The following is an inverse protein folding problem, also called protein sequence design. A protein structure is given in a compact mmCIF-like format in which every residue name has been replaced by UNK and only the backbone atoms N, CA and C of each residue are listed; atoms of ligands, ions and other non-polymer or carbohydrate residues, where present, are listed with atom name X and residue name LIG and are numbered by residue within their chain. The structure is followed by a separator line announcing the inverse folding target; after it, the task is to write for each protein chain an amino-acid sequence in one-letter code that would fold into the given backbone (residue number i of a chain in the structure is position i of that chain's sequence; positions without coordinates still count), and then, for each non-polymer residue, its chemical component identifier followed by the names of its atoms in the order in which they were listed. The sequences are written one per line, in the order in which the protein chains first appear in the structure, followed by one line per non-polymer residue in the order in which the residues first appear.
data_IF_830863055338
#
_entry.id   IF_830863055338
#
_cell.length_a   1.000
_cell.length_b   1.000
_cell.length_c   1.000
_cell.angle_alpha   90.00
_cell.angle_beta   90.00
_cell.angle_gamma   90.00
#
_symmetry.space_group_name_H-M   'P 1'
#
loop_
_entity.id
_entity.type
_entity.pdbx_description
1 polymer ?
#
# COMPACT_ATOMS: atom_id res chain seq x y z
N UNK A 1 -16.49 5.46 -3.43
CA UNK A 1 -15.05 5.29 -4.74
C UNK A 1 -14.19 4.96 -3.76
N UNK A 2 -13.96 3.77 -3.94
CA UNK A 2 -12.16 4.09 -3.38
C UNK A 2 -11.70 4.15 -4.77
N UNK A 3 -10.51 5.32 -4.17
CA UNK A 3 -9.48 5.88 -5.12
C UNK A 3 -8.20 4.87 -4.65
N UNK A 4 -8.26 3.75 -5.30
CA UNK A 4 -7.06 2.75 -5.25
C UNK A 4 -5.65 3.42 -6.47
N UNK A 5 -5.02 3.93 -5.40
CA UNK A 5 -4.04 4.69 -6.39
C UNK A 5 -2.81 3.04 -7.18
N UNK A 6 -3.47 2.98 -8.27
CA UNK A 6 -2.44 2.02 -8.98
C UNK A 6 -1.02 3.37 -9.27
N UNK A 7 0.09 3.48 -7.82
CA UNK A 7 1.14 4.25 -7.97
C UNK A 7 1.88 3.82 -8.90
N UNK A 8 2.03 3.83 -10.22
CA UNK A 8 3.41 4.18 -10.83
C UNK A 8 4.68 3.00 -10.36
N UNK A 9 4.48 2.10 -10.69
CA UNK A 9 5.03 1.10 -10.48
C UNK A 9 6.44 1.38 -11.08
N UNK A 10 6.64 2.01 -12.19
CA UNK A 10 7.81 2.28 -12.84
C UNK A 10 8.33 3.39 -12.54
N UNK A 11 7.34 4.51 -11.54
CA UNK A 11 8.81 5.40 -10.73
C UNK A 11 9.46 5.13 -9.84
N UNK A 12 8.55 4.26 -8.79
CA UNK A 12 9.22 3.74 -7.63
C UNK A 12 10.76 2.78 -7.93
N UNK A 13 9.91 2.00 -8.94
CA UNK A 13 11.09 0.97 -9.60
C UNK A 13 12.58 1.57 -10.09
N UNK A 14 11.76 2.60 -10.71
CA UNK A 14 13.51 3.83 -11.10
C UNK A 14 14.13 4.21 -10.11
N UNK A 15 13.55 4.51 -9.25
CA UNK A 15 14.17 5.42 -7.83
C UNK A 15 14.72 4.14 -7.08
N UNK A 16 14.39 3.27 -6.60
CA UNK A 16 15.34 1.50 -5.64
C UNK A 16 15.93 1.24 -6.25
N UNK A 17 16.51 1.39 -8.12
CA UNK A 17 17.09 0.77 -8.62
C UNK A 17 18.69 1.79 -9.05
N UNK A 18 18.06 2.68 -9.28
CA UNK A 18 19.01 3.83 -10.19
C UNK A 18 19.59 4.93 -9.40
N UNK A 19 19.30 5.21 -8.23
CA UNK A 19 20.31 6.39 -7.15
C UNK A 19 20.74 5.36 -6.09
N UNK A 20 21.34 6.94 -5.53
CA UNK A 20 22.58 6.70 -3.80
C UNK A 20 21.37 5.92 -3.39
N UNK A 21 21.81 5.12 -2.22
CA UNK A 21 20.27 5.03 -0.95
C UNK A 21 19.99 6.23 -0.49
N UNK A 22 20.38 7.59 -0.26
CA UNK A 22 19.94 8.69 0.26
C UNK A 22 19.52 9.47 -0.21
N UNK A 23 19.39 9.59 -1.66
CA UNK A 23 18.83 9.98 -3.00
C UNK A 23 17.26 9.17 -3.15
N UNK A 24 17.53 7.91 -2.71
CA UNK A 24 16.21 7.31 -2.71
C UNK A 24 15.52 7.41 -1.45
N UNK A 25 15.90 7.42 -0.24
CA UNK A 25 15.21 7.99 1.01
C UNK A 25 14.82 9.11 0.79
N UNK A 26 15.58 10.31 0.36
CA UNK A 26 15.07 11.15 -0.10
C UNK A 26 13.63 11.80 -0.86
N UNK A 27 14.11 10.74 -1.78
CA UNK A 27 12.58 10.84 -2.95
C UNK A 27 11.47 10.37 -2.38
N UNK A 28 11.71 8.78 -1.56
CA UNK A 28 10.73 8.18 -0.62
C UNK A 28 9.86 8.61 0.10
N UNK A 29 10.55 9.74 1.10
CA UNK A 29 10.28 10.27 1.72
C UNK A 29 9.12 11.69 1.25
N UNK A 30 9.77 12.69 0.61
CA UNK A 30 9.12 13.40 0.05
C UNK A 30 7.43 12.92 -0.92
N UNK A 31 7.41 11.73 -1.58
CA UNK A 31 6.57 10.82 -2.07
C UNK A 31 5.63 10.74 -1.00
N UNK A 32 6.15 10.23 0.24
CA UNK A 32 4.92 9.86 1.35
C UNK A 32 4.21 11.35 1.73
N UNK A 33 5.25 12.21 1.83
CA UNK A 33 5.08 13.52 2.28
C UNK A 33 3.41 14.40 1.26
N UNK A 34 3.82 14.20 0.46
CA UNK A 34 2.59 14.24 -0.37
C UNK A 34 1.61 13.93 -0.78
N UNK A 35 1.65 12.15 -0.25
CA UNK A 35 0.41 11.66 -0.23
C UNK A 35 -0.53 11.75 1.07
N UNK A 36 0.43 12.10 2.29
CA UNK A 36 0.16 12.70 3.70
C UNK A 36 -0.44 14.08 3.42
N UNK A 37 -0.31 14.96 2.82
CA UNK A 37 -0.68 16.22 2.32
C UNK A 37 -2.21 16.19 1.56
N UNK A 38 -2.22 15.11 0.63
CA UNK A 38 -3.52 14.91 -0.06
C UNK A 38 -4.47 14.06 1.00
N UNK A 39 -4.19 12.88 1.55
CA UNK A 39 -5.10 12.10 1.96
C UNK A 39 -5.01 11.86 3.82
N UNK A 40 -4.04 12.52 4.27
CA UNK A 40 -3.96 12.62 5.78
C UNK A 40 -3.65 11.22 6.38
N UNK A 41 -3.11 11.14 7.27
CA UNK A 41 -3.05 10.38 8.16
C UNK A 41 -4.10 9.10 8.42
N UNK A 42 -4.06 7.79 8.75
CA UNK A 42 -3.05 6.62 8.35
C UNK A 42 -2.63 6.73 6.92
N UNK A 43 -1.35 6.19 6.44
CA UNK A 43 -1.33 5.17 4.96
C UNK A 43 -0.83 4.36 5.36
N UNK A 44 -1.80 3.53 5.04
CA UNK A 44 -1.07 1.70 5.40
C UNK A 44 -0.85 1.27 3.87
N UNK A 45 0.50 0.82 4.15
CA UNK A 45 1.18 0.06 3.04
C UNK A 45 0.79 -1.31 2.82
N UNK A 46 0.12 -1.59 2.20
CA UNK A 46 -0.12 -3.40 1.92
C UNK A 46 1.25 -4.00 0.68
N UNK A 47 2.00 -4.37 1.11
CA UNK A 47 2.96 -4.96 0.07
C UNK A 47 2.69 -6.33 -0.46
N UNK A 48 2.27 -6.58 -1.77
CA UNK A 48 1.70 -7.77 -2.19
C UNK A 48 2.65 -8.62 -3.24
N UNK A 49 4.01 -8.09 -3.32
CA UNK A 49 5.26 -8.65 -3.80
C UNK A 49 5.45 -10.21 -3.13
N UNK A 50 5.93 -10.81 -4.48
CA UNK A 50 6.69 -11.94 -4.04
C UNK A 50 7.85 -11.96 -2.72
N UNK A 51 7.76 -12.42 -1.51
CA UNK A 51 8.79 -12.82 -0.73
C UNK A 51 10.17 -13.50 -1.49
N UNK A 52 10.20 -14.36 -2.52
CA UNK A 52 10.93 -15.06 -2.89
C UNK A 52 11.37 -14.26 -4.28
N UNK A 53 12.29 -15.16 -4.96
CA UNK A 53 12.97 -14.59 -6.56
C UNK A 53 12.84 -13.16 -7.05
N UNK A 54 13.08 -12.69 -8.17
CA UNK A 54 13.14 -11.67 -8.48
C UNK A 54 12.43 -9.84 -7.76
N UNK A 55 11.40 -10.38 -6.96
CA UNK A 55 10.51 -9.12 -6.62
C UNK A 55 10.86 -9.11 -5.30
N UNK A 56 11.51 -9.94 -4.42
CA UNK A 56 11.98 -10.16 -3.31
C UNK A 56 12.39 -9.16 -3.13
N UNK A 57 13.78 -8.33 -3.65
CA UNK A 57 14.71 -7.34 -3.83
C UNK A 57 13.59 -6.02 -3.73
N UNK A 58 12.78 -6.17 -4.74
CA UNK A 58 11.67 -4.60 -4.59
C UNK A 58 10.97 -4.47 -3.18
N UNK A 59 10.57 -5.98 -3.03
CA UNK A 59 9.94 -5.88 -1.48
C UNK A 59 10.65 -5.34 -0.23
N UNK A 60 12.26 -5.61 -0.12
CA UNK A 60 12.68 -5.49 1.03
C UNK A 60 13.34 -4.42 0.52
N UNK A 61 13.78 -3.89 -0.61
CA UNK A 61 14.09 -2.02 -0.34
C UNK A 61 13.13 -1.41 -0.06
N UNK A 62 11.17 -1.67 -0.43
CA UNK A 62 10.31 -1.00 -0.03
C UNK A 62 10.30 -0.96 1.63
N UNK A 63 10.23 -2.18 2.23
CA UNK A 63 10.60 -1.98 3.22
C UNK A 63 11.44 -1.52 4.21
N UNK A 64 13.04 -1.37 4.09
CA UNK A 64 13.82 -0.80 4.40
C UNK A 64 13.77 0.78 4.51
N UNK A 65 13.43 1.18 3.17
CA UNK A 65 12.73 2.79 3.31
C UNK A 65 11.81 3.11 3.79
N UNK A 66 11.15 2.17 4.22
CA UNK A 66 9.36 2.40 4.83
C UNK A 66 9.85 2.32 6.53
N UNK A 67 10.60 1.57 6.72
CA UNK A 67 11.26 1.54 8.08
C UNK A 67 12.44 3.05 8.09
N UNK A 68 13.18 3.31 7.42
CA UNK A 68 13.96 4.87 7.79
C UNK A 68 13.48 5.68 8.03
N UNK A 69 12.13 5.92 6.76
CA UNK A 69 11.33 6.91 7.07
C UNK A 69 10.59 6.89 8.39
N UNK A 70 10.15 6.14 9.25
CA UNK A 70 10.02 5.71 10.89
C UNK A 70 8.95 6.66 10.85
N UNK A 71 7.45 6.88 10.16
CA UNK A 71 6.56 7.73 10.48
C UNK A 71 5.72 6.82 11.53
N UNK A 72 5.07 7.53 12.39
CA UNK A 72 4.51 6.87 13.04
C UNK A 72 2.67 6.56 12.67
N UNK A 73 2.35 7.46 11.61
CA UNK A 73 0.85 7.40 10.99
C UNK A 73 1.33 7.03 9.88
N UNK A 74 2.09 5.99 9.50
CA UNK A 74 2.64 4.84 8.32
C UNK A 74 2.33 3.56 8.86
N UNK A 75 1.37 2.85 8.37
CA UNK A 75 1.38 0.96 8.62
C UNK A 75 2.56 0.95 7.16
N UNK A 76 2.92 -0.52 7.32
CA UNK A 76 3.37 -1.55 6.37
C UNK A 76 2.50 -2.93 6.68
N UNK A 77 2.09 -3.68 6.26
CA UNK A 77 1.59 -5.16 5.89
C UNK A 77 2.40 -6.12 4.41
N UNK A 78 2.91 -6.61 4.49
CA UNK A 78 3.42 -7.71 3.95
C UNK A 78 2.68 -8.49 3.67
N UNK A 79 2.29 -9.11 2.83
CA UNK A 79 1.43 -10.35 1.99
C UNK A 79 1.76 -10.65 1.29
N UNK A 80 2.62 -11.85 0.84
CA UNK A 80 2.78 -12.53 -0.66
C UNK A 80 1.61 -13.21 -1.00
N UNK A 81 1.05 -12.52 -2.18
CA UNK A 81 -0.41 -12.87 -2.54
C UNK A 81 0.07 -14.34 -3.29
N UNK A 82 0.98 -14.34 -3.89
CA UNK A 82 1.27 -15.97 -4.55
C UNK A 82 1.53 -16.83 -4.21
N UNK A 83 1.76 -16.56 -2.73
CA UNK A 83 2.27 -17.82 -1.85
C UNK A 83 0.90 -18.27 -1.24
N UNK A 84 0.47 -17.45 -0.80
CA UNK A 84 -0.88 -17.28 -0.36
C UNK A 84 -2.07 -18.11 -0.93
N UNK A 85 -1.99 -16.94 -1.89
CA UNK A 85 -3.57 -17.42 -3.14
C UNK A 85 -2.57 -18.51 -4.67
N UNK A 86 -2.06 -19.27 -4.53
CA UNK A 86 -1.19 -20.18 -5.35
C UNK A 86 -2.36 -20.87 -5.58
N UNK A 87 -2.64 -21.76 -6.62
CA UNK A 87 -3.81 -22.32 -7.08
C UNK A 87 -5.18 -22.04 -7.24
N UNK A 88 -5.20 -20.60 -7.20
CA UNK A 88 -6.11 -19.94 -7.34
C UNK A 88 -7.53 -19.82 -5.78
N UNK A 89 -6.96 -20.11 -4.80
CA UNK A 89 -6.85 -20.22 -3.41
C UNK A 89 -7.54 -18.84 -2.63
N UNK A 90 -8.72 -18.03 -3.49
CA UNK A 90 -8.56 -16.46 -3.25
C UNK A 90 -8.80 -16.42 -1.86
N UNK A 91 -9.55 -17.49 -1.31
CA UNK A 91 -10.07 -16.99 -0.10
C UNK A 91 -9.11 -16.98 1.36
N UNK A 92 -7.82 -17.09 0.96
CA UNK A 92 -6.91 -16.88 1.59
C UNK A 92 -6.32 -15.05 1.94
N UNK A 93 -7.31 -14.60 1.43
CA UNK A 93 -6.90 -12.80 1.06
C UNK A 93 -7.56 -12.66 2.61
N UNK A 94 -8.87 -13.43 3.23
CA UNK A 94 -9.35 -13.34 4.24
C UNK A 94 -8.34 -13.01 5.28
N UNK A 95 -7.29 -13.76 5.45
CA UNK A 95 -5.58 -13.52 6.50
C UNK A 95 -5.33 -12.33 6.43
N UNK A 96 -5.13 -11.65 5.13
CA UNK A 96 -4.64 -10.53 5.29
C UNK A 96 -6.18 -9.45 5.74
N UNK A 97 -7.31 -9.81 5.28
CA UNK A 97 -8.30 -8.75 6.05
C UNK A 97 -8.31 -9.09 7.24
N UNK A 98 -8.34 -10.19 7.88
CA UNK A 98 -8.36 -10.45 9.25
C UNK A 98 -7.00 -9.73 9.69
N UNK A 99 -5.72 -9.63 9.42
CA UNK A 99 -4.84 -8.57 10.36
C UNK A 99 -4.82 -7.62 9.89
N UNK A 100 -5.25 -6.49 8.84
CA UNK A 100 -5.55 -5.19 8.97
C UNK A 100 -6.36 -4.93 10.19
N UNK A 101 -7.83 -6.15 10.42
CA UNK A 101 -9.07 -5.75 11.41
C UNK A 101 -8.08 -5.77 12.60
N UNK A 102 -7.10 -6.89 13.22
CA UNK A 102 -7.18 -7.46 14.09
C UNK A 102 -6.16 -6.29 14.74
N UNK A 103 -5.19 -5.50 13.88
CA UNK A 103 -4.38 -4.35 14.38
C UNK A 103 -4.98 -2.89 14.19
N UNK A 104 -6.07 -2.76 14.14
CA UNK A 104 -6.77 -1.43 13.84
C UNK A 104 -6.64 -0.59 13.03
N UNK A 105 -5.90 -1.39 11.73
CA UNK A 105 -5.58 -0.32 10.61
C UNK A 105 -6.80 0.29 9.94
N UNK A 106 -7.95 -0.80 9.89
CA UNK A 106 -9.53 -0.88 8.98
C UNK A 106 -9.95 0.32 10.11
N UNK A 107 -10.34 0.48 11.47
CA UNK A 107 -10.94 1.25 12.16
C UNK A 107 -10.21 2.55 12.12
N UNK A 108 -8.94 3.26 12.29
CA UNK A 108 -7.95 4.14 12.45
C UNK A 108 -9.00 4.67 10.99
N UNK A 109 -9.03 4.12 10.11
CA UNK A 109 -9.75 4.95 8.85
C UNK A 109 -10.98 5.65 8.75
N UNK A 110 -11.45 6.49 8.08
CA UNK A 110 -12.88 6.81 7.83
C UNK A 110 -13.23 6.67 6.43
N UNK A 111 -14.27 6.53 6.36
CA UNK A 111 -14.61 6.62 4.79
C UNK A 111 -15.47 7.59 4.40
N UNK A 112 -15.62 8.46 2.87
CA UNK A 112 -16.14 9.04 2.73
C UNK A 112 -17.76 8.64 2.59
N UNK A 113 -18.89 9.66 3.64
CA UNK A 113 -19.95 9.15 3.45
C UNK A 113 -20.58 10.64 2.67
N UNK A 114 -21.20 10.19 1.84
CA UNK A 114 -22.25 11.71 1.11
C UNK A 114 -23.92 10.94 0.91
N UNK A 115 -24.93 11.52 1.51
CA UNK A 115 -25.95 11.59 0.89
C UNK A 115 -26.70 12.95 0.45
N UNK A 116 -27.71 12.99 0.41
CA UNK A 116 -28.68 14.20 -0.50
C UNK A 116 -28.53 15.21 -0.14
N UNK A 117 -27.71 15.43 1.64
CA UNK A 117 -27.73 16.60 1.13
C UNK A 117 -26.17 17.39 1.47
N UNK A 118 -24.96 16.11 0.80
CA UNK A 118 -23.41 16.46 0.92
C UNK A 118 -22.96 15.37 1.14
N UNK A 119 -21.58 16.23 1.64
CA UNK A 119 -20.46 15.14 2.36
C UNK A 119 -21.02 15.18 3.87
N UNK A 120 -21.44 14.18 4.48
CA UNK A 120 -21.67 13.95 6.00
C UNK A 120 -19.86 13.61 6.45
N UNK A 121 -19.23 12.72 6.08
CA UNK A 121 -17.90 12.75 6.59
C UNK A 121 -16.66 12.46 5.40
N UNK A 122 -15.96 13.37 5.66
CA UNK A 122 -14.72 13.00 4.89
C UNK A 122 -13.99 11.97 4.91
N UNK A 123 -13.13 11.21 3.94
CA UNK A 123 -12.37 10.22 4.03
C UNK A 123 -11.53 10.56 4.96
N UNK A 124 -10.51 10.32 6.00
CA UNK A 124 -9.44 9.89 6.41
C UNK A 124 -8.44 8.76 6.27
N UNK A 125 -7.13 9.15 6.12
CA UNK A 125 -6.69 7.96 5.55
C UNK A 125 -6.79 7.64 3.86
N UNK A 126 -5.51 6.40 4.26
CA UNK A 126 -5.75 5.40 2.49
C UNK A 126 -4.84 4.41 2.51
N UNK A 127 -5.14 3.38 1.91
CA UNK A 127 -4.60 1.81 1.53
C UNK A 127 -4.11 2.06 0.42
N UNK A 128 -2.37 1.92 0.68
CA UNK A 128 -2.07 2.22 -0.61
C UNK A 128 -1.38 0.17 -0.91
N UNK A 129 -1.82 -0.05 -2.18
CA UNK A 129 -1.34 -1.36 -2.30
C UNK A 129 0.00 -1.36 -3.33
N UNK A 130 0.74 -1.75 -3.13
CA UNK A 130 1.50 -2.32 -4.04
C UNK A 130 1.98 -3.73 -4.91
N UNK A 131 1.41 -4.28 -6.12
CA UNK A 131 1.94 -5.49 -6.82
C UNK A 131 2.61 -5.11 -8.08
N UNK A 132 3.15 -6.35 -8.61
CA UNK A 132 4.14 -6.53 -10.03
C UNK A 132 3.02 -6.31 -10.01
N UNK A 133 2.09 -5.97 -11.22
CA UNK A 133 1.62 -5.85 -12.57
C UNK A 133 0.60 -6.69 -13.45
N UNK A 134 0.92 -7.78 -12.85
CA UNK A 134 0.57 -9.51 -13.29
C UNK A 134 -0.95 -9.84 -12.95
N UNK A 135 -1.32 -9.15 -11.92
CA UNK A 135 -2.71 -9.07 -11.26
C UNK A 135 -3.26 -8.55 -12.36
N UNK A 136 -4.29 -9.26 -13.36
CA UNK A 136 -5.27 -8.59 -13.83
C UNK A 136 -6.58 -8.68 -12.92
N UNK A 137 -6.82 -7.47 -12.18
CA UNK A 137 -8.30 -7.25 -11.34
C UNK A 137 -9.20 -7.19 -12.37
N UNK A 138 -9.88 -8.38 -12.98
CA UNK A 138 -11.44 -8.06 -13.61
C UNK A 138 -12.34 -7.45 -12.55
N UNK A 139 -12.60 -5.97 -12.75
CA UNK A 139 -13.88 -5.27 -12.45
C UNK A 139 -14.33 -6.52 -11.67
N UNK A 140 -15.48 -6.57 -10.25
CA UNK A 140 -16.19 -7.33 -10.21
C UNK A 140 -17.79 -6.15 -10.39
N UNK A 141 -18.52 -5.80 -11.22
CA UNK A 141 -19.04 -5.04 -11.48
C UNK A 141 -20.84 -5.67 -10.73
#
# INVERSE_FOLDING_TARGET
MFYYLFSLYYSLFRILFLGNPEENQTVFAKHFDSEFDIYGPPITCVNLVEKTGREKIIGEAYLDNALALNRPEMNFVYFDFHEYCRGMKFENVNILIQALENDDYIKSMRYCWLDRHGVVCQQQGVFRINCIGNVQFHEFS
#
